data_IF_513595278287
#
_entry.id   IF_513595278287
#
_cell.length_a   1.000
_cell.length_b   1.000
_cell.length_c   1.000
_cell.angle_alpha   90.00
_cell.angle_beta   90.00
_cell.angle_gamma   90.00
#
_symmetry.space_group_name_H-M   'P 1'
#
loop_
_entity.id
_entity.type
_entity.pdbx_description
1 polymer ?
#
# COMPACT_ATOMS: atom_id res chain seq x y z
N UNK A 1 -5.16 15.58 9.91
CA UNK A 1 -5.95 15.56 9.43
C UNK A 1 -6.73 14.51 9.05
N UNK A 2 -7.86 13.92 9.23
CA UNK A 2 -8.64 12.75 9.20
C UNK A 2 -8.88 12.42 7.54
N UNK A 3 -8.76 11.75 7.28
CA UNK A 3 -9.33 11.54 5.65
C UNK A 3 -10.75 11.20 5.93
N UNK A 4 -11.64 12.07 5.00
CA UNK A 4 -13.30 11.57 5.17
C UNK A 4 -13.41 10.43 4.39
N UNK A 5 -14.71 9.64 4.98
CA UNK A 5 -15.00 8.39 4.26
C UNK A 5 -15.46 8.43 2.60
N UNK A 6 -14.80 8.06 2.20
CA UNK A 6 -15.54 8.48 0.24
C UNK A 6 -17.32 7.49 0.54
N UNK A 7 -17.94 8.23 0.37
CA UNK A 7 -19.05 7.64 -0.07
C UNK A 7 -19.20 6.63 -1.00
N UNK A 8 -20.47 5.84 -1.64
CA UNK A 8 -20.10 5.10 -2.96
C UNK A 8 -20.74 6.02 -3.92
N UNK A 9 -21.31 6.96 -3.69
CA UNK A 9 -21.90 8.11 -4.81
C UNK A 9 -20.76 8.68 -4.89
N UNK A 10 -19.98 9.55 -4.38
CA UNK A 10 -18.86 9.89 -4.46
C UNK A 10 -17.65 8.59 -5.25
N UNK A 11 -17.24 7.66 -4.59
CA UNK A 11 -16.68 7.00 -5.62
C UNK A 11 -16.92 7.02 -6.95
N UNK A 12 -18.17 6.97 -7.09
CA UNK A 12 -18.74 6.32 -8.82
C UNK A 12 -18.76 8.06 -9.73
N UNK A 13 -18.90 9.18 -9.07
CA UNK A 13 -18.28 10.22 -9.27
C UNK A 13 -16.75 10.65 -9.65
N UNK A 14 -15.93 9.95 -9.22
CA UNK A 14 -14.85 10.21 -9.07
C UNK A 14 -13.97 10.21 -10.93
N UNK A 15 -13.23 11.30 -11.07
CA UNK A 15 -12.74 10.82 -12.36
C UNK A 15 -11.52 10.14 -12.13
N UNK A 16 -10.49 9.10 -13.09
CA UNK A 16 -9.92 8.57 -12.73
C UNK A 16 -8.22 9.59 -12.19
N UNK A 17 -8.06 10.61 -12.41
CA UNK A 17 -7.19 11.46 -11.70
C UNK A 17 -7.50 11.76 -10.32
N UNK A 18 -8.80 12.13 -10.48
CA UNK A 18 -9.01 12.32 -8.72
C UNK A 18 -9.28 11.05 -7.80
N UNK A 19 -9.01 9.91 -8.29
CA UNK A 19 -9.17 8.58 -8.03
C UNK A 19 -7.85 8.08 -7.62
N UNK A 20 -7.20 8.40 -8.57
CA UNK A 20 -5.12 8.31 -8.42
C UNK A 20 -4.93 9.17 -7.44
N UNK A 21 -5.49 10.64 -7.38
CA UNK A 21 -4.73 11.03 -6.38
C UNK A 21 -4.92 10.84 -5.39
N UNK A 22 -6.44 10.45 -4.97
CA UNK A 22 -6.69 9.99 -3.43
C UNK A 22 -6.53 8.75 -3.13
N UNK A 23 -5.96 7.85 -4.04
CA UNK A 23 -5.61 6.36 -3.37
C UNK A 23 -3.66 6.91 -3.20
N UNK A 24 -3.18 7.84 -3.85
CA UNK A 24 -1.89 8.67 -3.54
C UNK A 24 -1.88 8.81 -1.89
N UNK A 25 -3.03 10.46 -2.16
CA UNK A 25 -2.82 10.78 -0.86
C UNK A 25 -3.14 10.34 0.43
N UNK A 26 -3.68 8.85 0.64
CA UNK A 26 -4.47 7.88 1.22
C UNK A 26 -3.02 7.21 2.00
N UNK A 27 -2.50 6.90 1.30
CA UNK A 27 -1.21 5.92 1.30
C UNK A 27 -0.73 6.30 1.86
N UNK A 28 -0.16 7.99 1.50
CA UNK A 28 1.10 8.50 1.91
C UNK A 28 0.69 9.13 3.37
N UNK A 29 -0.75 9.53 3.66
CA UNK A 29 -1.41 9.22 5.52
C UNK A 29 -0.96 8.23 5.91
N UNK A 30 -1.27 7.32 5.21
CA UNK A 30 -1.17 5.82 5.65
C UNK A 30 0.26 5.37 6.40
N UNK A 31 1.25 5.74 5.72
CA UNK A 31 2.51 5.33 5.86
C UNK A 31 3.36 6.50 7.10
N UNK A 32 4.28 5.98 7.47
CA UNK A 32 5.19 6.90 8.60
C UNK A 32 5.40 8.13 7.76
N UNK A 33 5.53 9.31 8.37
CA UNK A 33 6.04 10.65 7.81
C UNK A 33 7.49 10.59 8.10
N UNK A 34 8.40 11.30 6.97
CA UNK A 34 9.75 11.91 7.12
C UNK A 34 10.82 11.07 8.36
N UNK A 35 10.16 12.09 9.51
CA UNK A 35 10.69 11.61 11.02
C UNK A 35 10.65 9.85 11.41
N UNK A 36 9.36 9.08 11.39
CA UNK A 36 8.83 7.94 11.79
C UNK A 36 9.61 7.16 11.11
N UNK A 37 9.96 7.29 9.68
CA UNK A 37 10.89 6.64 8.94
C UNK A 37 12.47 6.58 9.22
N UNK A 38 12.53 7.37 9.35
CA UNK A 38 14.10 7.64 9.95
C UNK A 38 14.31 7.25 11.14
N UNK A 39 13.29 7.54 12.19
CA UNK A 39 13.66 6.74 13.64
C UNK A 39 13.67 5.17 13.73
N UNK A 40 12.82 4.61 12.66
CA UNK A 40 12.74 3.16 12.02
C UNK A 40 13.97 2.41 12.02
N UNK A 41 14.21 3.34 10.91
CA UNK A 41 15.54 2.68 9.73
C UNK A 41 16.81 2.74 11.22
N UNK A 42 16.95 3.86 11.75
CA UNK A 42 18.02 4.15 12.44
C UNK A 42 18.05 3.41 13.56
N UNK A 43 16.66 3.08 14.23
CA UNK A 43 16.75 1.86 15.47
C UNK A 43 16.82 1.02 15.22
N UNK A 44 16.71 -0.08 13.88
CA UNK A 44 17.06 -1.34 13.37
C UNK A 44 17.75 -1.83 13.17
N UNK A 45 18.84 0.03 12.42
CA UNK A 45 20.28 0.02 12.42
C UNK A 45 21.06 -0.36 13.32
N UNK A 46 20.66 0.51 14.66
CA UNK A 46 21.01 0.14 15.77
C UNK A 46 21.59 -1.09 16.34
N UNK A 47 19.74 -1.72 16.16
CA UNK A 47 19.40 -3.00 16.92
C UNK A 47 20.47 -4.29 16.66
N UNK A 48 20.79 -4.10 14.52
CA UNK A 48 21.82 -5.13 14.45
C UNK A 48 23.29 -4.44 14.70
N UNK A 49 23.63 -3.33 14.68
CA UNK A 49 24.81 -3.56 15.38
C UNK A 49 25.48 -3.90 16.87
N UNK A 50 24.18 -4.21 17.56
CA UNK A 50 24.39 -4.84 18.56
C UNK A 50 24.86 -6.08 18.53
N UNK A 51 23.80 -6.72 17.97
CA UNK A 51 24.13 -8.44 17.32
C UNK A 51 25.92 -8.37 16.56
N UNK A 52 26.19 -7.20 15.80
CA UNK A 52 27.63 -6.86 15.12
C UNK A 52 28.49 -7.22 16.30
N UNK A 53 28.31 -6.17 17.08
CA UNK A 53 29.51 -5.85 18.28
C UNK A 53 28.99 -6.81 19.58
N UNK A 54 28.11 -7.83 19.83
CA UNK A 54 27.78 -8.14 21.13
C UNK A 54 27.29 -9.41 20.86
N UNK A 55 26.93 -9.99 19.26
CA UNK A 55 26.76 -11.63 19.37
C UNK A 55 27.97 -12.41 19.30
N UNK A 56 27.45 -13.54 20.12
CA UNK A 56 28.46 -14.64 20.22
C UNK A 56 28.83 -15.73 19.09
N UNK A 57 28.25 -15.80 18.31
CA UNK A 57 28.28 -16.33 16.66
C UNK A 57 29.02 -15.23 16.05
N UNK A 58 29.67 -15.56 15.04
CA UNK A 58 30.67 -15.00 14.12
C UNK A 58 29.32 -14.96 12.76
N UNK A 59 28.52 -16.17 12.18
CA UNK A 59 27.59 -15.84 11.43
C UNK A 59 26.33 -14.92 11.56
N UNK A 60 25.99 -14.93 12.60
CA UNK A 60 25.40 -13.74 13.11
C UNK A 60 25.56 -12.52 13.08
N UNK A 61 26.62 -12.23 13.04
CA UNK A 61 27.62 -10.99 13.16
C UNK A 61 27.88 -10.54 11.59
N UNK A 62 27.82 -11.65 10.89
CA UNK A 62 28.14 -11.46 9.49
C UNK A 62 27.11 -11.23 9.04
N UNK A 63 25.51 -11.97 9.18
CA UNK A 63 24.27 -11.35 8.39
C UNK A 63 23.91 -9.69 9.23
N UNK A 64 23.91 -9.41 10.69
CA UNK A 64 23.74 -8.55 11.33
C UNK A 64 24.44 -7.28 10.52
N UNK A 65 25.71 -7.38 10.39
CA UNK A 65 26.60 -6.44 9.54
C UNK A 65 25.85 -5.85 8.08
N UNK A 66 25.68 -7.39 7.22
CA UNK A 66 25.22 -6.70 5.67
C UNK A 66 23.71 -6.05 6.19
N UNK A 67 23.36 -6.43 7.30
CA UNK A 67 21.77 -5.94 7.69
C UNK A 67 21.87 -4.38 7.98
N UNK A 68 22.66 -4.27 9.05
CA UNK A 68 22.98 -2.70 9.41
C UNK A 68 23.75 -2.13 8.07
N UNK A 69 24.74 -2.38 6.74
CA UNK A 69 24.59 -1.62 5.64
C UNK A 69 23.56 -1.50 4.74
N UNK A 70 22.41 -2.32 5.08
CA UNK A 70 21.45 -2.19 4.10
C UNK A 70 20.06 -0.70 4.56
N UNK A 71 20.42 -0.82 5.86
CA UNK A 71 19.42 -0.12 6.86
C UNK A 71 19.81 1.60 6.36
N UNK A 72 21.55 1.07 6.41
CA UNK A 72 22.03 2.83 6.08
C UNK A 72 22.28 3.00 4.60
N UNK A 73 22.32 2.32 3.83
CA UNK A 73 21.76 2.54 2.50
C UNK A 73 20.48 2.85 1.91
N UNK A 74 19.60 2.71 2.61
CA UNK A 74 17.64 3.18 2.66
C UNK A 74 17.58 4.00 3.41
N UNK A 75 18.29 5.30 4.72
CA UNK A 75 18.58 5.82 5.08
C UNK A 75 18.96 6.91 3.75
N UNK A 76 20.01 6.45 3.10
CA UNK A 76 20.31 7.30 2.08
C UNK A 76 19.52 8.03 1.16
N UNK A 77 19.04 6.36 0.34
CA UNK A 77 18.68 6.58 -0.62
C UNK A 77 16.86 5.71 -0.68
N UNK A 78 15.72 6.91 -0.30
CA UNK A 78 14.43 6.24 0.32
C UNK A 78 13.64 6.17 -0.95
N UNK A 79 13.82 7.07 -2.13
CA UNK A 79 13.37 6.79 -3.15
C UNK A 79 12.13 5.98 -3.97
N UNK A 80 12.72 4.69 -4.00
CA UNK A 80 12.64 3.55 -5.11
C UNK A 80 11.12 2.62 -4.66
N UNK A 81 10.51 2.94 -3.52
CA UNK A 81 9.23 1.82 -3.04
C UNK A 81 7.83 2.51 -3.24
N UNK A 82 8.01 4.05 -3.30
CA UNK A 82 6.76 4.66 -3.53
C UNK A 82 6.34 4.35 -5.17
N UNK A 83 7.17 4.15 -6.10
CA UNK A 83 6.72 4.10 -7.91
C UNK A 83 5.99 3.10 -8.21
N UNK A 84 6.49 1.65 -7.98
CA UNK A 84 5.62 0.56 -8.14
C UNK A 84 4.26 0.86 -7.42
N UNK A 85 4.10 1.50 -6.28
CA UNK A 85 2.56 1.65 -5.50
C UNK A 85 1.84 2.41 -6.43
N UNK A 86 2.57 3.74 -6.78
CA UNK A 86 1.96 4.58 -7.68
C UNK A 86 1.75 3.80 -9.00
N UNK A 87 2.27 3.11 -9.59
CA UNK A 87 2.10 2.54 -10.85
C UNK A 87 1.01 1.14 -10.83
N UNK A 88 0.21 0.52 -9.74
CA UNK A 88 -0.71 -0.26 -9.41
C UNK A 88 -1.84 0.61 -9.13
N UNK A 89 -1.47 1.93 -8.55
CA UNK A 89 -2.97 2.59 -8.22
C UNK A 89 -3.44 3.59 -9.93
N UNK A 90 -2.64 3.72 -10.67
CA UNK A 90 -2.95 3.78 -12.18
C UNK A 90 -3.45 2.94 -12.47
N UNK A 91 -3.04 1.72 -12.53
CA UNK A 91 -3.77 0.72 -13.38
C UNK A 91 -5.24 0.54 -12.77
N UNK A 92 -4.85 0.28 -11.33
CA UNK A 92 -6.65 0.29 -10.99
C UNK A 92 -7.73 1.22 -11.12
N UNK A 93 -6.88 2.75 -11.29
CA UNK A 93 -7.79 3.64 -11.69
C UNK A 93 -8.37 3.84 -12.66
N UNK A 94 -7.71 3.11 -13.86
CA UNK A 94 -7.85 2.91 -15.27
C UNK A 94 -9.17 1.79 -15.59
N UNK A 95 -9.07 1.06 -14.51
CA UNK A 95 -9.90 -0.27 -14.48
C UNK A 95 -11.24 -0.15 -14.38
N UNK A 96 -11.13 0.70 -13.04
CA UNK A 96 -12.32 1.77 -12.42
C UNK A 96 -13.48 2.54 -13.64
N UNK A 97 -12.59 3.52 -14.19
CA UNK A 97 -12.95 4.43 -15.31
C UNK A 97 -13.35 3.61 -16.35
N UNK A 98 -12.66 2.45 -17.03
CA UNK A 98 -13.26 1.48 -17.97
C UNK A 98 -14.76 0.61 -17.71
N UNK A 99 -14.60 0.59 -15.96
CA UNK A 99 -15.90 -0.08 -15.94
C UNK A 99 -16.98 0.85 -16.04
N UNK A 100 -16.58 1.77 -15.35
CA UNK A 100 -18.14 2.93 -15.46
C UNK A 100 -18.12 3.02 -16.78
N UNK A 101 -17.17 3.17 -17.31
CA UNK A 101 -17.97 3.83 -18.63
C UNK A 101 -18.26 2.78 -19.80
N UNK A 102 -18.29 1.39 -19.61
CA UNK A 102 -18.86 0.27 -19.96
C UNK A 102 -20.17 -0.21 -19.59
N UNK A 103 -20.23 0.73 -18.08
CA UNK A 103 -21.88 0.28 -17.67
C UNK A 103 -22.62 0.67 -17.75
N UNK A 104 -22.23 2.55 -17.83
CA UNK A 104 -23.13 3.70 -17.89
C UNK A 104 -23.77 3.30 -19.21
N UNK A 105 -23.56 2.26 -20.57
CA UNK A 105 -23.99 2.26 -21.43
C UNK A 105 -24.99 0.72 -21.48
N UNK A 106 -25.08 -0.28 -20.20
CA UNK A 106 -25.70 -1.47 -20.42
C UNK A 106 -26.75 -1.25 -19.09
N UNK A 107 -27.95 -1.49 -19.76
CA UNK A 107 -28.95 -1.23 -18.52
C UNK A 107 -29.52 -2.45 -17.76
N UNK A 108 -28.29 -3.79 -17.45
CA UNK A 108 -27.87 -4.63 -16.46
C UNK A 108 -27.02 -4.14 -15.46
N UNK A 109 -27.23 -2.92 -14.90
CA UNK A 109 -26.22 -2.70 -14.02
C UNK A 109 -26.37 -3.47 -12.66
N UNK A 110 -26.03 -4.13 -12.15
CA UNK A 110 -26.60 -5.34 -11.47
C UNK A 110 -26.03 -4.33 -9.98
N UNK A 111 -26.33 -3.57 -8.79
CA UNK A 111 -26.52 -2.91 -7.56
C UNK A 111 -25.20 -3.67 -6.86
N UNK A 112 -25.61 -5.03 -6.76
CA UNK A 112 -24.51 -6.10 -6.00
C UNK A 112 -22.98 -6.04 -6.72
N UNK A 113 -22.53 -5.51 -7.57
CA UNK A 113 -21.56 -5.80 -8.17
C UNK A 113 -20.42 -4.24 -8.13
N UNK A 114 -21.34 -3.28 -8.30
CA UNK A 114 -21.03 -1.94 -8.11
C UNK A 114 -20.72 -1.60 -6.45
N UNK A 115 -21.70 -1.89 -5.63
CA UNK A 115 -21.19 -2.39 -4.49
C UNK A 115 -20.25 -3.39 -3.75
N UNK A 116 -20.12 -4.63 -4.37
CA UNK A 116 -18.76 -5.34 -4.18
C UNK A 116 -17.30 -4.30 -4.50
N UNK A 117 -17.49 -3.59 -5.74
CA UNK A 117 -16.20 -3.06 -6.20
C UNK A 117 -16.00 -1.97 -5.02
N UNK A 118 -16.98 -1.05 -5.00
CA UNK A 118 -16.77 0.07 -4.16
C UNK A 118 -16.41 -0.64 -2.73
N UNK A 119 -17.34 -1.64 -1.63
CA UNK A 119 -16.43 -1.96 -0.82
C UNK A 119 -15.06 -2.33 -0.85
N UNK A 120 -14.71 -2.88 -2.14
CA UNK A 120 -12.75 -3.59 -2.21
C UNK A 120 -12.05 -2.45 -2.07
N UNK A 121 -12.45 -1.73 -2.64
CA UNK A 121 -11.91 -0.36 -3.19
C UNK A 121 -11.84 1.00 -1.61
N UNK A 122 -12.90 1.16 -1.27
CA UNK A 122 -12.99 1.87 0.14
C UNK A 122 -11.96 1.44 1.27
N UNK A 123 -11.09 0.58 1.20
CA UNK A 123 -10.54 0.28 2.27
C UNK A 123 -8.95 1.09 1.89
N UNK A 124 -9.14 1.07 0.06
CA UNK A 124 -7.68 1.49 -0.22
C UNK A 124 -8.09 3.02 -0.15
N UNK A 125 -9.59 3.36 -0.90
CA UNK A 125 -9.50 4.94 -0.65
C UNK A 125 -9.75 5.76 0.98
N UNK A 126 -10.61 5.09 1.58
CA UNK A 126 -9.87 5.50 3.26
C UNK A 126 -10.12 4.14 4.22
N UNK A 127 -9.19 4.84 5.63
CA UNK A 127 -8.75 4.35 6.51
C UNK A 127 -8.73 2.49 6.88
N UNK A 128 -7.42 2.04 6.38
CA UNK A 128 -7.77 0.32 6.10
C UNK A 128 -7.88 0.13 7.58
N UNK A 129 -8.96 -0.71 8.47
CA UNK A 129 -8.98 -0.63 10.00
C UNK A 129 -8.04 -1.06 10.15
N UNK A 130 -6.73 -1.69 9.86
CA UNK A 130 -6.08 -1.90 10.38
C UNK A 130 -4.40 -0.54 10.36
N UNK A 131 -4.79 0.54 9.89
CA UNK A 131 -3.20 1.47 9.64
C UNK A 131 -2.96 1.97 10.75
N UNK A 132 -3.35 1.96 12.11
CA UNK A 132 -2.88 2.03 13.03
C UNK A 132 -1.93 0.90 13.67
N UNK A 133 -2.16 -0.04 13.23
CA UNK A 133 -1.53 -1.65 13.85
C UNK A 133 -0.47 -1.79 12.81
N UNK A 134 -0.19 -1.11 11.27
CA UNK A 134 0.79 -1.27 10.73
C UNK A 134 1.48 0.30 10.45
N UNK A 135 1.39 1.23 11.77
CA UNK A 135 2.31 2.09 12.18
C UNK A 135 2.43 2.46 13.18
N UNK A 136 2.61 1.13 13.97
CA UNK A 136 3.25 0.68 15.43
C UNK A 136 3.96 -0.46 15.18
N UNK A 137 3.87 -1.44 14.32
CA UNK A 137 4.53 -2.11 13.77
C UNK A 137 5.91 -1.78 12.93
N UNK A 138 5.36 -0.83 12.05
CA UNK A 138 6.54 -0.49 11.31
C UNK A 138 7.54 0.33 12.35
N UNK A 139 7.28 0.94 14.16
CA UNK A 139 8.28 1.07 14.50
C UNK A 139 8.86 -0.04 15.68
N UNK A 140 8.62 -1.20 15.25
CA UNK A 140 9.32 -1.91 16.24
C UNK A 140 10.46 -2.35 15.55
N UNK A 141 11.35 -2.02 15.41
CA UNK A 141 12.92 -2.63 15.01
C UNK A 141 13.26 -3.94 14.70
N UNK A 142 12.73 -4.70 15.75
CA UNK A 142 13.17 -6.22 15.57
C UNK A 142 12.08 -6.94 14.17
N UNK A 143 10.74 -6.36 14.17
CA UNK A 143 10.08 -6.58 12.89
C UNK A 143 10.73 -6.18 11.58
N UNK A 144 10.86 -4.79 11.51
CA UNK A 144 11.58 -4.04 10.65
C UNK A 144 13.05 -4.69 10.07
N UNK A 145 13.63 -5.13 10.88
CA UNK A 145 14.33 -6.17 10.82
C UNK A 145 14.72 -7.11 9.70
N UNK A 146 13.18 -7.72 10.18
CA UNK A 146 12.72 -8.96 9.07
C UNK A 146 12.03 -8.53 7.84
N UNK A 147 11.16 -7.66 8.10
CA UNK A 147 10.57 -6.80 7.43
C UNK A 147 10.64 -5.47 7.15
N UNK A 148 11.07 -4.74 6.15
CA UNK A 148 11.09 -2.95 6.59
C UNK A 148 9.95 -2.63 6.59
N UNK A 149 9.92 -1.43 7.46
CA UNK A 149 9.24 -0.63 8.11
C UNK A 149 7.91 -0.05 7.01
N UNK A 150 7.92 -0.20 5.44
CA UNK A 150 6.96 -0.17 4.95
C UNK A 150 6.11 -1.57 4.28
N UNK A 151 6.49 -2.59 4.44
CA UNK A 151 5.97 -3.89 4.00
C UNK A 151 4.74 -3.67 5.01
N UNK A 152 4.20 -2.99 6.43
CA UNK A 152 2.87 -3.41 6.67
C UNK A 152 2.04 -2.52 6.23
N UNK A 153 2.91 -1.32 5.07
CA UNK A 153 1.89 -0.60 4.41
C UNK A 153 1.46 -1.59 2.97
N UNK A 154 2.46 -1.94 2.58
CA UNK A 154 2.46 -2.12 0.60
C UNK A 154 1.67 -3.60 0.86
N UNK A 155 2.00 -4.66 2.02
CA UNK A 155 1.31 -6.30 1.97
C UNK A 155 -0.07 -5.98 1.90
N UNK A 156 -0.40 -5.46 3.05
CA UNK A 156 -1.78 -5.36 3.13
C UNK A 156 -2.37 -4.76 2.15
N UNK A 157 -2.33 -3.45 1.31
CA UNK A 157 -3.11 -2.70 0.77
C UNK A 157 -2.88 -3.40 -0.71
N UNK A 158 -1.55 -4.05 -1.07
CA UNK A 158 -1.36 -4.68 -2.66
C UNK A 158 -2.52 -6.07 -2.77
N UNK A 159 -2.39 -6.76 -1.48
CA UNK A 159 -3.63 -7.89 -1.64
C UNK A 159 -5.04 -7.01 -1.41
N UNK A 160 -5.41 -5.95 -1.65
CA UNK A 160 -6.55 -5.94 -1.75
C UNK A 160 -6.70 -4.90 -2.95
N UNK A 161 -5.78 -4.24 -3.48
CA UNK A 161 -5.76 -4.04 -5.55
C UNK A 161 -5.57 -4.78 -5.93
N UNK A 162 -4.72 -5.82 -5.84
CA UNK A 162 -4.61 -7.21 -6.66
C UNK A 162 -5.97 -7.94 -6.87
N UNK A 163 -6.78 -7.79 -5.65
CA UNK A 163 -7.83 -8.57 -5.51
C UNK A 163 -9.08 -8.10 -6.84
N UNK A 164 -8.33 -6.50 -6.45
CA UNK A 164 -9.75 -5.60 -7.25
C UNK A 164 -9.10 -5.02 -8.65
N UNK A 165 -8.31 -5.27 -9.18
CA UNK A 165 -7.19 -5.90 -10.03
C UNK A 165 -7.95 -6.48 -11.04
N UNK A 166 -7.94 -7.62 -10.27
CA UNK A 166 -8.87 -9.55 -10.94
C UNK A 166 -9.87 -9.23 -11.06
N UNK A 167 -10.27 -8.83 -10.17
CA UNK A 167 -11.95 -8.53 -10.12
C UNK A 167 -12.23 -7.75 -11.30
N UNK A 168 -12.01 -6.57 -11.82
CA UNK A 168 -11.86 -4.84 -12.59
C UNK A 168 -12.22 -5.74 -14.00
N UNK A 169 -10.62 -6.91 -14.01
CA UNK A 169 -10.51 -7.51 -15.16
C UNK A 169 -11.49 -8.44 -15.56
N UNK A 170 -11.50 -9.32 -15.11
CA UNK A 170 -12.40 -10.50 -15.27
C UNK A 170 -13.65 -10.14 -15.72
N UNK A 171 -14.19 -8.95 -15.11
CA UNK A 171 -15.74 -8.69 -15.11
C UNK A 171 -15.60 -8.11 -16.81
N UNK A 172 -14.91 -6.73 -16.78
CA UNK A 172 -14.28 -6.05 -18.12
C UNK A 172 -14.55 -7.14 -19.13
N UNK A 173 -13.69 -8.10 -19.49
CA UNK A 173 -13.49 -9.16 -19.97
C UNK A 173 -14.76 -9.83 -20.10
N UNK A 174 -15.67 -10.13 -19.60
CA UNK A 174 -17.05 -10.85 -19.47
C UNK A 174 -18.05 -9.88 -20.02
N UNK A 175 -17.65 -8.74 -20.23
CA UNK A 175 -18.88 -7.40 -20.78
C UNK A 175 -18.39 -7.62 -21.75
N UNK A 176 -16.94 -7.89 -22.14
CA UNK A 176 -16.50 -7.95 -23.67
C UNK A 176 -16.47 -9.15 -24.94
N UNK A 177 -17.09 -10.33 -23.79
CA UNK A 177 -17.63 -11.23 -24.65
C UNK A 177 -19.30 -11.38 -24.88
N UNK A 178 -19.90 -10.20 -24.54
CA UNK A 178 -21.74 -10.69 -24.24
C UNK A 178 -21.41 -9.50 -25.88
#
# INVERSE_FOLDING_TARGET
>A
MVLEKVSQEEFWQMNQEEMFERLKETYQKQKLGKVGRYFSRLSSAFLLLLFVFFGEDIFVQVIAGIGAIYEIYRLIKPHGEDEEQYKEFKIVSNLVQEYKNKILNTSEEKPRKTKFIYNLMSSCLYKSGNHKISKTMAYIPVINVIMDEMTPYTSLRYGVLLKGKSFLEAELDRIKKK
#
